data_IF_325909827764
#
_entry.id   IF_325909827764
#
_cell.length_a   1.000
_cell.length_b   1.000
_cell.length_c   1.000
_cell.angle_alpha   90.00
_cell.angle_beta   90.00
_cell.angle_gamma   90.00
#
_symmetry.space_group_name_H-M   'P 1'
#
loop_
_entity.id
_entity.type
_entity.pdbx_description
1 polymer ?
#
# COMPACT_ATOMS: atom_id res chain seq x y z
N UNK A 1 -10.07 33.82 -24.60
CA UNK A 1 -10.87 33.14 -24.63
C UNK A 1 -10.55 32.00 -23.18
N UNK A 2 -11.03 32.21 -22.21
CA UNK A 2 -10.82 31.36 -21.25
C UNK A 2 -12.32 30.52 -21.14
N UNK A 3 -11.94 29.18 -21.08
CA UNK A 3 -13.54 28.94 -20.72
C UNK A 3 -13.67 27.29 -20.87
N UNK A 4 -13.22 26.17 -19.88
CA UNK A 4 -13.96 24.96 -18.93
C UNK A 4 -13.31 24.73 -17.87
N UNK A 5 -13.83 25.15 -17.11
CA UNK A 5 -13.69 24.93 -15.34
C UNK A 5 -13.43 22.94 -15.31
N UNK A 6 -12.35 22.12 -15.63
CA UNK A 6 -11.76 21.15 -14.94
C UNK A 6 -12.77 20.91 -13.48
N UNK A 7 -13.94 19.57 -13.95
CA UNK A 7 -14.91 19.52 -12.79
C UNK A 7 -13.96 18.21 -12.31
N UNK A 8 -12.80 18.14 -11.24
CA UNK A 8 -12.33 16.83 -10.73
C UNK A 8 -13.86 15.94 -9.61
N UNK A 9 -14.01 14.96 -9.93
CA UNK A 9 -14.76 14.10 -9.02
C UNK A 9 -14.18 13.17 -8.55
N UNK A 10 -14.37 12.93 -7.21
CA UNK A 10 -14.01 11.23 -6.67
C UNK A 10 -15.43 10.45 -6.52
N UNK A 11 -15.72 8.78 -6.85
CA UNK A 11 -16.85 8.18 -6.41
C UNK A 11 -16.39 7.02 -5.50
N UNK A 12 -17.05 6.93 -4.44
CA UNK A 12 -16.14 5.89 -3.37
C UNK A 12 -17.29 4.92 -2.88
N UNK A 13 -17.11 3.69 -2.99
CA UNK A 13 -17.78 2.64 -3.52
C UNK A 13 -17.97 1.96 -2.20
N UNK A 14 -18.91 1.39 -0.99
CA UNK A 14 -18.70 0.78 0.13
C UNK A 14 -19.71 -0.90 -0.07
N UNK A 15 -19.30 -1.81 0.71
CA UNK A 15 -20.07 -3.06 0.96
C UNK A 15 -20.70 -2.78 1.66
N UNK A 16 -21.88 -3.79 2.17
CA UNK A 16 -22.78 -3.56 3.16
C UNK A 16 -22.07 -3.44 4.77
N UNK A 17 -21.44 -4.30 4.77
CA UNK A 17 -20.22 -3.69 5.99
C UNK A 17 -19.62 -2.42 6.28
N UNK A 18 -19.57 -1.32 5.01
CA UNK A 18 -19.50 -0.19 5.52
C UNK A 18 -17.53 -0.11 4.96
N UNK A 19 -17.37 -1.06 4.04
CA UNK A 19 -15.98 -1.05 3.69
C UNK A 19 -15.77 -0.73 2.26
N UNK A 20 -14.44 0.54 2.09
CA UNK A 20 -14.49 1.33 0.97
C UNK A 20 -13.82 0.30 -0.11
N UNK A 21 -14.55 -0.64 -0.84
CA UNK A 21 -14.44 -1.78 -2.20
C UNK A 21 -14.00 -0.56 -3.08
N UNK A 22 -14.16 0.59 -3.63
CA UNK A 22 -13.34 0.99 -4.80
C UNK A 22 -13.64 2.48 -4.82
N UNK A 23 -12.53 3.15 -5.25
CA UNK A 23 -12.25 4.56 -5.51
C UNK A 23 -12.08 5.03 -7.14
N UNK A 24 -13.09 5.54 -7.67
CA UNK A 24 -12.91 6.09 -9.26
C UNK A 24 -12.50 7.63 -9.29
N UNK A 25 -11.31 7.90 -9.48
CA UNK A 25 -11.53 9.17 -10.03
C UNK A 25 -11.86 9.49 -11.61
N UNK A 26 -12.37 11.15 -11.91
CA UNK A 26 -12.68 11.18 -12.82
C UNK A 26 -12.55 12.70 -12.77
N UNK A 27 -11.87 12.57 -14.38
CA UNK A 27 -12.48 14.45 -14.71
C UNK A 27 -13.50 14.86 -16.01
N UNK A 28 -13.96 15.99 -15.69
CA UNK A 28 -15.21 16.18 -16.82
C UNK A 28 -16.01 14.83 -17.26
N UNK A 29 -16.48 13.97 -16.42
CA UNK A 29 -17.31 12.64 -16.44
C UNK A 29 -16.37 11.26 -17.25
N UNK A 30 -15.09 11.44 -17.38
CA UNK A 30 -14.02 10.74 -17.93
C UNK A 30 -13.74 10.08 -16.98
N UNK A 31 -13.48 8.98 -16.48
CA UNK A 31 -13.01 8.51 -15.41
C UNK A 31 -10.97 8.37 -15.78
N UNK A 32 -10.42 8.70 -14.83
CA UNK A 32 -8.95 8.58 -14.96
C UNK A 32 -8.62 7.62 -14.61
N UNK A 33 -8.76 6.92 -13.25
CA UNK A 33 -8.08 6.01 -12.56
C UNK A 33 -8.98 5.30 -11.72
N UNK A 34 -8.98 4.19 -11.35
CA UNK A 34 -9.59 3.18 -10.55
C UNK A 34 -8.52 2.70 -9.35
N UNK A 35 -8.96 2.26 -7.86
CA UNK A 35 -8.35 1.29 -7.24
C UNK A 35 -9.54 0.31 -6.82
N UNK A 36 -9.43 -0.51 -6.08
CA UNK A 36 -10.29 -1.68 -6.02
C UNK A 36 -9.59 -1.91 -4.45
N UNK A 37 -10.09 -2.64 -3.31
CA UNK A 37 -9.20 -2.90 -2.33
C UNK A 37 -10.20 -4.96 -1.73
N UNK A 38 -9.57 -5.39 -0.92
CA UNK A 38 -10.30 -6.47 -0.46
C UNK A 38 -10.27 -6.55 1.01
N UNK A 39 -10.68 -7.52 1.13
CA UNK A 39 -10.71 -7.44 2.72
C UNK A 39 -11.05 -8.72 3.65
N UNK A 40 -10.28 -9.16 4.80
CA UNK A 40 -10.70 -10.47 5.46
C UNK A 40 -12.13 -10.14 6.29
N UNK A 41 -12.46 -11.35 7.24
CA UNK A 41 -13.54 -11.50 8.08
C UNK A 41 -13.33 -10.42 9.22
N UNK A 42 -12.10 -9.97 9.57
CA UNK A 42 -11.50 -9.15 10.67
C UNK A 42 -12.02 -7.67 10.04
N UNK A 43 -12.09 -7.58 8.67
CA UNK A 43 -11.84 -5.98 8.19
C UNK A 43 -10.49 -5.34 7.86
N UNK A 44 -9.80 -6.44 8.42
CA UNK A 44 -8.66 -5.83 8.14
C UNK A 44 -8.45 -5.92 6.13
N UNK A 45 -7.57 -5.31 5.73
CA UNK A 45 -7.61 -4.82 3.97
C UNK A 45 -6.16 -6.08 3.90
N UNK A 46 -6.24 -6.92 2.43
CA UNK A 46 -5.47 -8.23 2.47
C UNK A 46 -5.30 -7.66 0.82
N UNK A 47 -5.73 -6.65 0.01
CA UNK A 47 -5.49 -6.52 -1.35
C UNK A 47 -5.69 -5.28 -1.82
N UNK A 48 -4.85 -4.38 -2.74
CA UNK A 48 -5.39 -3.06 -3.06
C UNK A 48 -4.91 -3.56 -4.66
N UNK A 49 -5.98 -3.23 -5.67
CA UNK A 49 -5.40 -3.48 -6.86
C UNK A 49 -5.18 -2.11 -7.86
N UNK A 50 -4.46 -1.29 -8.23
CA UNK A 50 -4.64 -0.33 -9.39
C UNK A 50 -4.47 -0.27 -10.35
N UNK A 51 -4.06 0.17 -11.75
CA UNK A 51 -3.89 0.38 -13.07
C UNK A 51 -2.66 -0.76 -12.99
N UNK A 52 -1.57 0.04 -12.42
CA UNK A 52 0.09 -0.76 -12.17
C UNK A 52 0.02 -1.61 -11.68
N UNK A 53 -0.26 -1.92 -10.63
CA UNK A 53 -0.24 -3.07 -9.54
C UNK A 53 -1.07 -3.60 -8.85
N UNK A 54 -0.69 -4.74 -8.44
CA UNK A 54 -1.69 -5.04 -7.13
C UNK A 54 -0.73 -5.53 -6.01
N UNK A 55 -1.41 -5.22 -4.57
CA UNK A 55 -0.38 -5.09 -3.58
C UNK A 55 -1.56 -6.11 -2.58
N UNK A 56 -0.52 -7.10 -2.32
CA UNK A 56 -1.22 -7.91 -1.36
C UNK A 56 -0.61 -7.29 0.54
N UNK A 57 -1.44 -7.66 1.38
CA UNK A 57 -0.99 -7.31 2.51
C UNK A 57 -1.38 -8.81 3.52
N UNK A 58 -0.50 -8.84 4.11
CA UNK A 58 0.25 -10.15 5.36
C UNK A 58 -0.22 -9.66 6.52
N UNK A 59 -1.00 -10.52 7.31
CA UNK A 59 -1.05 -9.97 8.91
C UNK A 59 -0.73 -10.97 10.19
N UNK A 60 -0.03 -10.85 11.00
CA UNK A 60 0.23 -11.32 12.00
C UNK A 60 -0.65 -10.70 12.91
N UNK A 61 -1.85 -11.59 13.48
CA UNK A 61 -2.45 -10.79 14.65
C UNK A 61 -2.55 -9.37 14.27
N UNK A 62 -3.25 -8.21 15.37
CA UNK A 62 -3.46 -7.20 14.47
C UNK A 62 -2.01 -6.01 14.15
N UNK A 63 -0.93 -7.08 13.80
CA UNK A 63 -0.10 -6.29 12.90
C UNK A 63 0.58 -6.72 11.59
N UNK A 64 0.65 -5.63 10.60
CA UNK A 64 0.93 -5.60 9.25
C UNK A 64 2.31 -6.18 8.93
N UNK A 65 2.74 -7.18 8.61
CA UNK A 65 3.88 -8.47 8.95
C UNK A 65 4.31 -7.91 7.73
N UNK A 66 3.93 -7.65 6.15
CA UNK A 66 3.87 -7.25 4.86
C UNK A 66 3.48 -7.11 3.97
N UNK A 67 3.78 -6.16 3.33
CA UNK A 67 3.77 -5.96 1.87
C UNK A 67 3.96 -6.40 0.50
N UNK A 68 3.29 -6.67 -0.37
CA UNK A 68 4.10 -7.67 -2.03
C UNK A 68 3.20 -6.44 -3.04
N UNK A 69 3.99 -5.88 -3.48
CA UNK A 69 3.71 -4.60 -4.85
C UNK A 69 4.02 -6.27 -5.37
N UNK A 70 2.66 -6.32 -6.49
CA UNK A 70 2.78 -7.07 -7.66
C UNK A 70 2.80 -6.27 -8.99
N UNK A 71 3.28 -5.63 -10.00
CA UNK A 71 3.53 -4.97 -10.89
C UNK A 71 2.96 -5.61 -12.37
N UNK A 72 1.71 -5.08 -13.24
CA UNK A 72 0.64 -5.55 -14.08
C UNK A 72 1.81 -5.37 -15.10
N UNK A 73 3.03 -4.76 -15.18
CA UNK A 73 4.15 -4.54 -16.40
C UNK A 73 4.84 -5.77 -16.54
N UNK A 74 4.78 -6.82 -17.31
CA UNK A 74 6.40 -7.44 -18.00
C UNK A 74 7.51 -6.89 -17.74
N UNK A 75 8.25 -7.87 -16.79
CA UNK A 75 9.92 -7.07 -16.54
C UNK A 75 10.10 -6.29 -15.17
N UNK A 76 8.60 -5.82 -14.57
CA UNK A 76 8.98 -5.32 -13.47
C UNK A 76 9.36 -6.13 -12.41
N UNK A 77 9.94 -5.80 -11.61
CA UNK A 77 10.50 -6.89 -10.79
C UNK A 77 9.57 -6.48 -9.47
N UNK A 78 8.89 -7.68 -8.32
CA UNK A 78 8.06 -8.07 -7.23
C UNK A 78 9.01 -6.87 -6.37
N UNK A 79 7.97 -6.35 -5.46
CA UNK A 79 9.05 -5.28 -4.65
C UNK A 79 7.99 -5.99 -3.18
N UNK A 80 8.84 -6.70 -1.99
CA UNK A 80 8.12 -7.01 -0.71
C UNK A 80 8.83 -6.04 0.52
N UNK A 81 8.15 -5.48 1.59
CA UNK A 81 8.44 -4.92 2.24
C UNK A 81 7.93 -5.37 3.66
N UNK A 82 8.88 -6.04 4.63
CA UNK A 82 8.89 -6.99 5.32
C UNK A 82 8.46 -5.84 6.90
N UNK A 83 7.78 -5.93 8.05
CA UNK A 83 7.93 -5.11 8.62
C UNK A 83 8.31 -5.98 10.12
N UNK A 84 9.26 -5.74 11.03
CA UNK A 84 9.24 -6.30 12.32
C UNK A 84 9.03 -5.66 13.74
N UNK A 85 8.67 -6.05 14.67
CA UNK A 85 7.92 -5.40 15.84
C UNK A 85 8.79 -5.80 16.59
N UNK A 86 8.47 -4.94 18.06
CA UNK A 86 8.95 -5.35 19.32
C UNK A 86 7.76 -6.24 19.58
N UNK A 87 8.43 -7.38 20.44
CA UNK A 87 7.17 -8.68 21.06
C UNK A 87 6.60 -7.49 22.08
N UNK A 88 5.67 -8.16 22.15
CA UNK A 88 4.52 -7.58 23.12
C UNK A 88 3.81 -6.15 22.80
N UNK A 89 4.26 -5.79 21.35
CA UNK A 89 3.81 -4.35 21.02
C UNK A 89 3.66 -4.30 19.68
N UNK A 90 2.97 -3.20 19.32
CA UNK A 90 2.57 -2.89 17.74
C UNK A 90 3.68 -2.29 17.09
N UNK A 91 4.60 -1.81 17.74
CA UNK A 91 5.80 -0.80 17.28
C UNK A 91 6.86 -1.77 16.54
N UNK A 92 6.77 -0.74 15.38
CA UNK A 92 7.36 -1.23 14.44
C UNK A 92 9.33 -0.96 14.72
N UNK A 93 10.34 -1.62 14.60
CA UNK A 93 11.96 -1.87 15.12
C UNK A 93 12.69 -1.24 13.61
N UNK A 94 12.07 -2.19 12.68
CA UNK A 94 13.12 -2.70 11.24
C UNK A 94 12.24 -2.55 10.60
N UNK A 95 11.92 -2.27 8.90
CA UNK A 95 11.68 -2.72 8.12
C UNK A 95 12.54 -2.87 6.99
N UNK A 96 12.33 -4.09 6.15
CA UNK A 96 13.24 -4.57 4.96
C UNK A 96 12.54 -4.58 3.93
N UNK A 97 13.10 -4.03 2.80
CA UNK A 97 12.16 -3.29 1.64
C UNK A 97 13.11 -3.34 0.56
N UNK A 98 12.56 -4.37 -0.47
CA UNK A 98 13.57 -4.72 -1.91
C UNK A 98 13.42 -5.28 -2.58
N UNK A 99 13.61 -6.00 -3.95
CA UNK A 99 13.26 -6.79 -4.92
C UNK A 99 13.00 -8.37 -4.35
N UNK A 100 11.81 -9.07 -3.96
CA UNK A 100 11.69 -10.31 -3.77
C UNK A 100 13.01 -11.49 -4.16
N UNK A 101 13.41 -11.22 -5.37
CA UNK A 101 14.71 -11.79 -5.79
C UNK A 101 16.36 -10.28 -5.11
N UNK A 102 16.85 -10.90 -4.76
CA UNK A 102 17.99 -10.28 -4.16
C UNK A 102 18.23 -9.67 -2.17
N UNK A 103 18.92 -9.16 -2.36
CA UNK A 103 18.96 -9.24 -1.00
C UNK A 103 18.30 -7.73 -0.79
N UNK A 104 17.48 -7.40 0.44
CA UNK A 104 16.81 -6.47 0.83
C UNK A 104 17.23 -5.83 1.69
N UNK A 105 17.73 -4.48 1.99
CA UNK A 105 18.19 -4.10 3.36
C UNK A 105 17.16 -4.16 4.35
N UNK A 106 17.64 -4.34 5.67
CA UNK A 106 16.79 -4.12 6.84
C UNK A 106 17.69 -2.79 7.60
N UNK A 107 17.01 -1.61 7.64
CA UNK A 107 16.38 -0.05 7.87
C UNK A 107 15.50 -0.06 9.30
N UNK A 108 16.44 0.45 10.08
CA UNK A 108 16.06 0.66 11.22
C UNK A 108 14.97 2.01 11.27
N UNK A 109 13.95 1.76 11.85
CA UNK A 109 13.22 3.03 12.38
C UNK A 109 12.95 3.40 13.75
N UNK A 110 13.16 4.85 13.47
CA UNK A 110 12.57 5.64 15.04
C UNK A 110 10.90 5.06 15.48
N UNK A 111 10.98 6.05 16.97
CA UNK A 111 9.62 5.04 17.68
C UNK A 111 8.24 6.08 16.53
N UNK A 112 8.79 6.65 15.96
CA UNK A 112 7.55 7.42 15.01
C UNK A 112 7.07 6.56 13.89
N UNK A 113 7.85 5.34 13.21
CA UNK A 113 7.85 4.72 12.61
C UNK A 113 8.78 4.93 11.13
N UNK A 114 9.15 6.08 11.08
CA UNK A 114 10.02 6.85 10.24
C UNK A 114 11.58 6.32 9.84
N UNK A 115 12.40 5.99 8.79
CA UNK A 115 13.49 5.51 8.61
C UNK A 115 14.45 6.07 9.22
N UNK A 116 15.18 5.86 10.44
CA UNK A 116 16.38 6.25 11.01
C UNK A 116 17.55 6.66 9.98
N UNK A 117 17.89 7.63 9.16
CA UNK A 117 18.77 8.51 8.51
C UNK A 117 20.29 8.48 8.60
N UNK A 118 20.09 8.15 10.07
CA UNK A 118 21.75 7.39 10.83
C UNK A 118 21.96 6.25 10.98
N UNK A 119 21.09 5.60 10.10
CA UNK A 119 21.04 3.85 9.93
C UNK A 119 21.82 3.61 8.61
N UNK A 120 21.88 4.65 7.14
CA UNK A 120 22.30 4.52 5.88
C UNK A 120 23.62 4.90 5.42
N UNK A 121 24.22 4.51 6.66
CA UNK A 121 26.32 4.74 6.20
C UNK A 121 26.80 3.97 7.12
N UNK A 122 27.23 3.25 7.02
CA UNK A 122 29.19 2.43 6.87
C UNK A 122 29.24 1.66 5.73
#
# INVERSE_FOLDING_TARGET
MRGKEQKLQTHYYYNSRHQLTKVEKGKNGQKESEVTFQYDPLGRRIGKTTAEKHVEFLWDGDVLLRETDHPNQPGKILHGRLHFFELGTSRITVVSSGPFKGRSPLIHVNNRGWIDTNSIGE
#
